data_IF_727639989463
#
_entry.id   IF_727639989463
#
_cell.length_a   1.000
_cell.length_b   1.000
_cell.length_c   1.000
_cell.angle_alpha   90.00
_cell.angle_beta   90.00
_cell.angle_gamma   90.00
#
_symmetry.space_group_name_H-M   'P 1'
#
loop_
_entity.id
_entity.type
_entity.pdbx_description
1 polymer ?
#
# COMPACT_ATOMS: atom_id res chain seq x y z
N UNK A 1 -24.69 17.49 -12.71
CA UNK A 1 -24.17 16.09 -12.05
C UNK A 1 -23.08 15.50 -13.40
N UNK A 2 -22.19 14.67 -13.14
CA UNK A 2 -21.28 14.20 -13.86
C UNK A 2 -20.54 12.97 -12.69
N UNK A 3 -20.78 11.45 -12.83
CA UNK A 3 -20.70 10.28 -12.19
C UNK A 3 -19.85 9.78 -12.88
N UNK A 4 -18.14 9.85 -12.03
CA UNK A 4 -16.99 9.22 -12.46
C UNK A 4 -16.86 7.43 -11.59
N UNK A 5 -16.55 6.42 -12.15
CA UNK A 5 -16.07 5.26 -11.22
C UNK A 5 -14.72 5.20 -11.42
N UNK A 6 -13.83 4.90 -10.45
CA UNK A 6 -12.57 4.62 -10.34
C UNK A 6 -12.09 3.40 -9.62
N UNK A 7 -10.90 3.06 -9.62
CA UNK A 7 -10.31 2.30 -9.25
C UNK A 7 -10.04 0.79 -9.17
N UNK A 8 -9.58 -0.50 -8.44
CA UNK A 8 -9.57 -1.61 -8.44
C UNK A 8 -10.52 -2.13 -9.20
N UNK A 9 -12.15 -1.81 -8.95
CA UNK A 9 -13.26 -2.45 -9.66
C UNK A 9 -13.04 -2.21 -11.73
N UNK A 10 -12.50 -0.67 -11.52
CA UNK A 10 -13.02 0.26 -13.15
C UNK A 10 -11.75 -1.03 -13.50
N UNK A 11 -10.21 -1.14 -12.86
CA UNK A 11 -9.32 -1.60 -13.68
C UNK A 11 -10.12 -3.23 -14.24
N UNK A 12 -10.92 -3.84 -13.55
CA UNK A 12 -11.07 -5.06 -14.13
C UNK A 12 -12.24 -5.31 -14.91
N UNK A 13 -13.14 -4.17 -14.60
CA UNK A 13 -14.25 -4.09 -15.47
C UNK A 13 -14.64 -3.61 -16.34
N UNK A 14 -13.97 -2.85 -16.56
CA UNK A 14 -13.86 -1.19 -17.80
C UNK A 14 -15.33 -0.91 -18.58
N UNK A 15 -15.26 -1.41 -19.80
CA UNK A 15 -16.34 -1.08 -20.42
C UNK A 15 -17.87 -1.68 -19.68
N UNK A 16 -17.72 -2.90 -18.83
CA UNK A 16 -18.77 -3.70 -18.45
C UNK A 16 -19.33 -2.55 -17.68
N UNK A 17 -19.03 -1.82 -16.53
CA UNK A 17 -19.13 -0.57 -15.93
C UNK A 17 -20.19 0.58 -16.59
N UNK A 18 -19.89 0.77 -17.69
CA UNK A 18 -20.59 1.78 -18.42
C UNK A 18 -21.77 1.25 -18.99
N UNK A 19 -21.55 -0.40 -19.24
CA UNK A 19 -22.88 -1.08 -19.88
C UNK A 19 -23.89 -1.15 -19.33
N UNK A 20 -23.22 -1.93 -17.53
CA UNK A 20 -24.54 -1.99 -16.63
C UNK A 20 -24.72 -0.19 -15.87
N UNK A 21 -23.94 0.18 -15.87
CA UNK A 21 -24.67 1.48 -15.41
C UNK A 21 -24.80 2.62 -16.54
N UNK A 22 -25.31 2.99 -17.70
CA UNK A 22 -25.45 4.47 -18.41
C UNK A 22 -25.37 5.29 -18.33
N UNK A 23 -25.29 5.47 -16.80
CA UNK A 23 -25.80 6.88 -16.44
C UNK A 23 -24.15 7.53 -15.85
N UNK A 24 -23.50 6.69 -16.10
CA UNK A 24 -21.73 6.86 -15.45
C UNK A 24 -20.73 7.60 -16.83
N UNK A 25 -20.26 8.46 -16.78
CA UNK A 25 -20.00 9.57 -17.75
C UNK A 25 -18.11 9.34 -17.59
N UNK A 26 -17.49 8.43 -16.79
CA UNK A 26 -16.21 8.20 -17.09
C UNK A 26 -16.09 7.01 -15.93
N UNK A 27 -15.30 5.81 -16.40
CA UNK A 27 -14.22 4.86 -15.85
C UNK A 27 -12.62 4.82 -15.86
N UNK A 28 -12.46 4.72 -14.72
CA UNK A 28 -10.88 5.01 -14.80
C UNK A 28 -10.47 3.89 -14.15
N UNK A 29 -8.95 3.32 -14.80
CA UNK A 29 -8.20 2.38 -14.11
C UNK A 29 -7.42 3.00 -12.58
N UNK A 30 -6.73 2.17 -11.82
CA UNK A 30 -6.03 2.84 -10.46
C UNK A 30 -4.54 3.56 -11.13
N UNK A 31 -4.18 3.58 -12.29
CA UNK A 31 -3.73 4.25 -12.69
C UNK A 31 -3.42 5.73 -13.70
N UNK A 32 -4.81 6.06 -13.67
CA UNK A 32 -5.44 7.08 -14.55
C UNK A 32 -6.03 7.73 -13.65
N UNK A 33 -5.99 8.58 -12.58
CA UNK A 33 -6.45 8.96 -12.06
C UNK A 33 -6.37 10.48 -12.63
N UNK A 34 -5.11 10.97 -12.62
CA UNK A 34 -4.88 11.94 -13.28
C UNK A 34 -5.28 12.08 -14.63
N UNK A 35 -6.29 11.88 -15.39
CA UNK A 35 -6.80 11.75 -16.96
C UNK A 35 -8.03 12.07 -16.33
N UNK A 36 -9.13 11.99 -15.10
CA UNK A 36 -9.96 12.30 -14.52
C UNK A 36 -10.79 13.56 -14.81
N UNK A 37 -10.18 14.55 -15.19
CA UNK A 37 -10.49 16.36 -15.43
C UNK A 37 -10.86 16.19 -17.28
N UNK A 38 -9.68 15.33 -17.66
CA UNK A 38 -10.12 15.01 -19.54
C UNK A 38 -11.23 14.26 -19.47
N UNK A 39 -11.57 13.13 -18.67
CA UNK A 39 -12.30 12.39 -19.09
C UNK A 39 -13.79 12.77 -19.21
N UNK A 40 -13.94 13.66 -17.87
CA UNK A 40 -15.17 14.36 -17.71
C UNK A 40 -15.80 15.26 -18.98
N UNK A 41 -14.78 15.95 -19.31
CA UNK A 41 -14.90 17.11 -20.53
C UNK A 41 -14.94 16.51 -21.62
N UNK A 42 -14.49 15.40 -22.09
CA UNK A 42 -14.77 14.44 -23.31
C UNK A 42 -15.95 13.56 -22.93
N UNK A 43 -16.52 13.12 -22.60
CA UNK A 43 -17.97 12.39 -21.82
C UNK A 43 -19.20 14.21 -21.97
N UNK A 44 -18.57 15.19 -21.73
CA UNK A 44 -19.63 15.93 -22.14
C UNK A 44 -19.87 16.40 -23.01
N UNK A 45 -18.80 16.54 -24.00
CA UNK A 45 -18.89 17.15 -25.39
C UNK A 45 -19.32 15.70 -26.11
N UNK A 46 -18.98 14.58 -26.04
CA UNK A 46 -19.46 13.47 -26.73
C UNK A 46 -20.92 12.52 -26.74
N UNK A 47 -21.34 13.30 -25.26
CA UNK A 47 -22.61 12.40 -25.15
C UNK A 47 -22.52 11.36 -24.69
N UNK A 48 -21.46 10.42 -24.10
CA UNK A 48 -21.14 9.19 -23.53
C UNK A 48 -20.53 8.94 -22.72
N UNK A 49 -20.26 7.71 -22.09
CA UNK A 49 -19.27 6.92 -21.17
C UNK A 49 -17.81 6.86 -21.98
N UNK A 50 -16.70 7.69 -21.15
CA UNK A 50 -15.30 7.45 -21.42
C UNK A 50 -14.55 6.40 -20.25
N UNK A 51 -13.92 5.89 -20.71
CA UNK A 51 -13.64 4.43 -20.24
C UNK A 51 -11.92 4.80 -20.78
N UNK A 52 -11.26 4.48 -19.64
CA UNK A 52 -9.46 4.63 -19.40
C UNK A 52 -9.26 4.13 -18.83
N UNK A 53 -8.24 2.67 -19.50
CA UNK A 53 -7.58 1.88 -18.26
C UNK A 53 -6.20 1.40 -18.49
N UNK A 54 -5.39 1.66 -18.26
CA UNK A 54 -3.79 1.84 -18.50
C UNK A 54 -3.12 0.80 -17.89
N UNK A 55 -2.12 0.04 -18.54
CA UNK A 55 -1.88 -1.56 -17.83
C UNK A 55 0.18 -0.62 -16.74
N UNK A 56 -0.13 0.42 -17.87
CA UNK A 56 1.54 1.13 -17.23
C UNK A 56 1.77 2.58 -16.21
N UNK A 57 2.69 3.04 -15.08
CA UNK A 57 2.30 3.84 -14.58
C UNK A 57 3.56 4.60 -15.45
N UNK A 58 3.15 5.35 -16.05
CA UNK A 58 3.90 6.64 -16.64
C UNK A 58 4.37 7.66 -15.14
N UNK A 59 3.92 7.44 -14.40
CA UNK A 59 4.15 8.61 -12.98
C UNK A 59 3.61 7.99 -12.01
N UNK A 60 4.28 8.17 -10.74
CA UNK A 60 3.41 7.94 -9.58
C UNK A 60 2.18 9.05 -8.76
N UNK A 61 0.91 8.75 -8.64
CA UNK A 61 0.03 9.73 -8.19
C UNK A 61 0.45 11.05 -7.11
N UNK A 62 1.64 10.83 -6.73
CA UNK A 62 1.31 11.53 -5.25
C UNK A 62 1.94 12.87 -5.93
N UNK A 63 2.18 13.51 -7.07
CA UNK A 63 2.25 14.55 -7.60
C UNK A 63 1.04 15.54 -7.70
N UNK A 64 -0.01 14.65 -7.82
CA UNK A 64 -1.71 14.93 -7.47
C UNK A 64 -1.77 15.82 -6.33
N UNK A 65 -2.51 17.20 -6.66
CA UNK A 65 -2.99 17.98 -5.59
C UNK A 65 -4.23 16.98 -4.57
N UNK A 66 -3.97 17.27 -3.20
CA UNK A 66 -4.39 16.15 -2.23
C UNK A 66 -4.82 16.94 -1.18
N UNK A 67 -6.29 16.73 -0.89
CA UNK A 67 -7.34 17.48 -0.12
C UNK A 67 -6.79 16.08 0.72
N UNK A 68 -6.51 16.33 2.35
CA UNK A 68 -6.23 15.94 3.08
C UNK A 68 -7.64 15.64 4.27
N UNK A 69 -8.36 14.87 4.43
CA UNK A 69 -9.18 14.81 5.42
C UNK A 69 -9.13 15.35 6.99
N UNK A 70 -8.04 14.65 7.05
CA UNK A 70 -7.71 14.76 8.73
C UNK A 70 -6.46 15.67 8.24
N UNK A 71 -5.83 16.50 9.39
CA UNK A 71 -4.84 17.38 9.46
C UNK A 71 -3.78 17.01 10.84
N UNK A 72 -4.39 15.87 11.73
CA UNK A 72 -3.66 15.42 12.23
C UNK A 72 -2.80 14.16 11.78
N UNK A 73 -3.58 13.18 10.88
CA UNK A 73 -3.06 12.23 10.50
C UNK A 73 -3.11 12.09 8.63
N UNK A 74 -1.60 11.32 8.18
CA UNK A 74 -1.62 11.53 6.48
C UNK A 74 -1.31 10.13 6.59
N UNK A 75 -1.72 10.06 5.45
CA UNK A 75 -1.19 8.29 4.53
C UNK A 75 -0.07 8.92 3.24
N UNK A 76 0.63 8.02 3.17
CA UNK A 76 1.82 8.31 2.13
C UNK A 76 1.92 7.20 1.65
N UNK A 77 1.63 7.28 0.26
CA UNK A 77 1.69 6.33 -0.25
C UNK A 77 3.44 5.87 -0.66
N UNK A 78 4.47 4.23 -0.39
CA UNK A 78 5.51 4.64 -0.48
C UNK A 78 5.88 3.83 -1.89
N UNK A 79 5.14 2.68 -2.01
CA UNK A 79 4.73 1.64 -3.49
C UNK A 79 3.96 1.25 -3.97
N UNK A 80 3.61 0.68 -4.87
CA UNK A 80 2.44 0.41 -5.88
C UNK A 80 2.35 -0.92 -6.23
N UNK A 81 1.63 -1.55 -5.94
CA UNK A 81 1.52 -3.00 -7.02
C UNK A 81 2.17 -4.06 -5.64
N UNK A 82 2.02 -5.32 -6.39
CA UNK A 82 2.88 -6.56 -5.56
C UNK A 82 3.54 -7.67 -6.21
N UNK A 83 4.81 -8.08 -6.23
CA UNK A 83 5.23 -8.62 -6.89
C UNK A 83 4.85 -10.48 -5.98
N UNK A 84 4.17 -10.22 -5.33
CA UNK A 84 3.75 -12.10 -5.18
C UNK A 84 3.02 -12.41 -5.66
N UNK A 85 2.40 -13.73 -5.85
CA UNK A 85 1.52 -14.46 -6.45
C UNK A 85 0.99 -15.16 -5.52
N UNK A 86 -0.44 -14.83 -4.60
CA UNK A 86 -0.53 -15.28 -3.67
C UNK A 86 -2.03 -15.67 -4.55
N UNK A 87 -2.66 -16.87 -4.45
CA UNK A 87 -3.45 -17.20 -5.17
C UNK A 87 -5.14 -16.99 -5.01
N UNK A 88 -5.30 -16.08 -3.62
CA UNK A 88 -6.37 -15.37 -3.48
C UNK A 88 -6.60 -13.70 -3.90
N UNK A 89 -5.44 -13.24 -4.00
CA UNK A 89 -4.82 -11.77 -4.20
C UNK A 89 -5.35 -11.28 -5.71
N UNK A 90 -5.89 -10.27 -5.93
CA UNK A 90 -6.28 -9.51 -6.66
C UNK A 90 -5.00 -8.80 -7.46
N UNK A 91 -4.51 -7.96 -6.24
CA UNK A 91 -3.76 -7.04 -6.78
C UNK A 91 -2.45 -7.01 -7.72
N UNK A 92 -1.63 -7.89 -8.01
CA UNK A 92 -1.18 -8.39 -9.23
C UNK A 92 -1.61 -7.68 -10.60
N UNK A 93 -2.94 -8.15 -10.57
CA UNK A 93 -4.19 -8.29 -11.81
C UNK A 93 -4.74 -6.58 -12.03
N UNK A 94 -4.60 -6.10 -10.23
CA UNK A 94 -5.55 -4.53 -10.47
C UNK A 94 -4.14 -3.63 -10.60
N UNK A 95 -3.48 -3.82 -9.45
CA UNK A 95 -2.28 -2.67 -9.75
C UNK A 95 -1.00 -2.54 -10.18
N UNK A 96 -0.38 -4.67 -10.85
CA UNK A 96 0.61 -4.38 -11.69
C UNK A 96 1.65 -4.61 -10.91
N UNK A 97 2.79 -4.75 -11.47
CA UNK A 97 4.10 -4.81 -10.82
C UNK A 97 4.06 -4.19 -9.53
N UNK A 98 5.02 -4.54 -8.57
CA UNK A 98 5.52 -3.61 -7.75
C UNK A 98 6.38 -2.43 -7.93
N UNK A 99 6.17 -1.31 -8.13
CA UNK A 99 7.02 0.11 -8.22
C UNK A 99 7.18 0.89 -6.74
N UNK A 100 8.30 1.26 -5.91
CA UNK A 100 8.79 2.23 -5.30
C UNK A 100 8.85 3.54 -5.71
N UNK A 101 8.70 4.11 -5.27
CA UNK A 101 9.05 5.50 -4.86
C UNK A 101 10.19 5.95 -4.82
N UNK A 102 11.25 7.32 -4.96
CA UNK A 102 12.25 7.72 -4.42
C UNK A 102 12.49 8.12 -3.38
N UNK A 103 13.30 7.48 -2.24
CA UNK A 103 12.65 7.53 -0.96
C UNK A 103 13.10 9.32 -0.65
N UNK A 104 13.69 10.34 -1.50
CA UNK A 104 13.62 11.84 -1.01
C UNK A 104 12.42 12.23 -1.56
N UNK A 105 11.45 11.76 -2.19
CA UNK A 105 10.13 11.83 -2.49
C UNK A 105 9.26 11.82 -1.33
N UNK A 106 9.50 10.45 -0.66
CA UNK A 106 8.62 10.52 0.24
C UNK A 106 8.57 11.05 1.29
N UNK A 107 10.01 11.09 1.66
CA UNK A 107 10.22 12.10 2.52
C UNK A 107 10.11 13.37 2.78
N UNK A 108 9.85 14.17 1.75
CA UNK A 108 9.53 15.72 0.94
C UNK A 108 8.17 15.55 1.24
N UNK A 109 7.22 14.83 0.40
CA UNK A 109 5.52 14.18 1.26
C UNK A 109 5.78 14.56 2.54
N UNK A 110 5.82 13.61 3.52
CA UNK A 110 6.31 13.68 4.88
C UNK A 110 6.72 14.98 5.37
N UNK A 111 7.85 15.35 5.56
CA UNK A 111 7.91 16.74 5.30
C UNK A 111 6.42 17.81 5.19
N UNK A 112 6.37 18.17 3.85
CA UNK A 112 5.25 18.81 3.93
C UNK A 112 3.81 18.26 4.90
N UNK A 113 3.22 17.06 4.70
CA UNK A 113 2.33 16.95 5.74
C UNK A 113 2.53 17.39 6.86
N UNK A 114 3.75 17.32 7.85
CA UNK A 114 4.07 17.77 8.96
C UNK A 114 3.93 19.41 9.27
N UNK A 115 4.45 19.86 7.86
CA UNK A 115 4.37 21.77 8.07
C UNK A 115 2.67 21.72 7.70
N UNK A 116 1.76 20.97 7.09
CA UNK A 116 0.46 21.59 7.49
C UNK A 116 -0.39 21.04 8.39
N UNK A 117 0.67 20.49 9.78
CA UNK A 117 0.12 20.10 10.40
C UNK A 117 -0.12 18.71 11.48
N UNK A 118 0.78 17.86 10.15
CA UNK A 118 0.29 16.39 10.58
C UNK A 118 1.13 15.94 11.57
N UNK A 119 0.62 14.94 12.55
CA UNK A 119 1.45 14.98 13.84
C UNK A 119 2.21 13.21 13.53
N UNK A 120 0.86 12.65 12.55
CA UNK A 120 0.87 10.78 12.15
C UNK A 120 1.09 10.75 11.09
N UNK A 121 2.00 9.77 10.55
CA UNK A 121 1.96 9.55 9.08
C UNK A 121 1.96 7.74 8.83
N UNK A 122 0.94 7.39 8.20
CA UNK A 122 0.89 6.16 7.65
C UNK A 122 1.67 5.56 6.54
N UNK A 123 2.47 5.02 6.08
CA UNK A 123 2.77 4.54 4.75
C UNK A 123 2.40 3.27 4.59
N UNK A 124 2.53 3.48 3.26
CA UNK A 124 1.00 2.82 2.53
C UNK A 124 2.37 1.95 1.38
N UNK A 125 1.63 0.51 1.48
CA UNK A 125 2.25 -0.43 0.02
C UNK A 125 1.59 -1.74 0.01
N UNK A 126 0.97 -2.44 -0.95
CA UNK A 126 0.52 -3.63 -1.08
C UNK A 126 1.46 -4.14 -0.69
N UNK A 127 2.82 -4.62 -0.36
CA UNK A 127 3.99 -5.35 0.74
C UNK A 127 4.87 -3.87 1.05
N UNK A 128 4.52 -3.33 2.23
CA UNK A 128 5.15 -2.14 2.42
C UNK A 128 7.05 -2.72 2.75
N UNK A 129 6.92 -3.62 3.45
CA UNK A 129 7.97 -3.99 3.59
C UNK A 129 9.11 -4.74 2.63
N UNK A 130 8.80 -4.68 1.55
CA UNK A 130 9.61 -4.94 0.29
C UNK A 130 10.13 -3.65 -0.33
N UNK A 131 9.63 -2.65 0.09
CA UNK A 131 10.32 -1.22 -0.18
C UNK A 131 11.69 -1.23 -0.77
N UNK A 132 12.26 -0.80 -1.83
CA UNK A 132 13.54 -0.97 -2.18
C UNK A 132 14.23 -2.23 -2.88
N UNK A 133 13.34 -3.06 -3.13
CA UNK A 133 13.74 -4.38 -3.48
C UNK A 133 13.84 -4.51 -4.97
N UNK A 134 12.80 -3.78 -5.54
CA UNK A 134 13.37 -3.55 -6.76
C UNK A 134 15.03 -2.62 -7.69
N UNK A 135 15.16 -1.73 -6.46
CA UNK A 135 16.58 -1.20 -6.53
C UNK A 135 17.52 -1.90 -6.01
N UNK A 136 17.31 -3.37 -5.67
CA UNK A 136 18.65 -4.08 -5.23
C UNK A 136 18.62 -3.69 -3.76
N UNK A 137 18.17 -2.93 -3.12
CA UNK A 137 18.47 -2.20 -1.74
C UNK A 137 17.47 -2.95 -1.03
N UNK A 138 17.77 -4.27 -0.23
CA UNK A 138 17.12 -5.32 0.50
C UNK A 138 16.18 -4.27 2.55
N UNK A 139 17.07 -3.37 2.29
CA UNK A 139 17.20 -2.70 3.80
C UNK A 139 16.87 -0.77 3.74
N UNK A 140 16.08 -0.71 2.69
CA UNK A 140 15.29 0.32 2.02
C UNK A 140 14.46 0.70 3.10
N UNK A 141 13.37 -0.44 3.52
CA UNK A 141 12.66 0.12 4.18
C UNK A 141 12.36 0.39 5.75
N UNK A 142 13.78 -0.21 6.36
CA UNK A 142 14.23 0.29 7.61
C UNK A 142 15.28 1.47 7.56
N UNK A 143 15.94 1.56 6.62
CA UNK A 143 16.64 3.12 6.72
C UNK A 143 15.16 4.15 6.55
N UNK A 144 13.72 3.75 5.61
CA UNK A 144 12.83 4.63 5.65
C UNK A 144 12.70 5.25 6.70
N UNK A 145 12.21 3.76 7.64
CA UNK A 145 12.05 3.92 8.56
C UNK A 145 12.64 5.08 9.61
N UNK A 146 13.99 4.71 9.55
CA UNK A 146 14.72 5.41 10.39
C UNK A 146 14.71 6.77 10.29
N UNK A 147 14.89 7.25 8.98
CA UNK A 147 14.75 8.61 8.29
C UNK A 147 13.50 9.41 8.81
N UNK A 148 12.26 8.30 8.88
CA UNK A 148 11.22 9.18 9.04
C UNK A 148 11.45 9.75 10.60
N UNK A 149 11.97 9.19 11.44
CA UNK A 149 12.74 9.32 12.97
C UNK A 149 13.57 10.78 13.39
N UNK A 150 14.00 11.03 11.97
CA UNK A 150 15.12 12.31 11.98
C UNK A 150 13.37 13.31 11.56
N UNK A 151 12.38 13.47 11.15
CA UNK A 151 11.62 14.35 10.84
C UNK A 151 11.04 15.04 12.18
N UNK A 152 11.52 16.06 12.59
CA UNK A 152 11.05 17.35 13.62
C UNK A 152 9.59 17.35 13.57
N UNK A 153 8.45 17.44 14.03
CA UNK A 153 7.31 17.11 14.50
C UNK A 153 6.66 16.40 14.50
N UNK A 154 7.04 15.38 13.41
CA UNK A 154 6.62 14.06 13.29
C UNK A 154 6.87 13.34 14.83
N UNK A 155 5.22 13.32 15.00
CA UNK A 155 5.16 12.32 16.55
C UNK A 155 5.19 11.01 16.54
N UNK A 156 4.27 10.48 15.38
CA UNK A 156 4.05 8.91 14.95
C UNK A 156 4.18 8.34 13.73
N UNK A 157 5.07 7.40 13.45
CA UNK A 157 5.08 6.97 12.09
C UNK A 157 4.48 5.31 12.11
N UNK A 158 3.47 5.04 11.30
CA UNK A 158 2.59 3.91 11.34
C UNK A 158 2.83 3.17 9.66
N UNK A 159 2.83 1.79 9.27
CA UNK A 159 2.87 1.19 8.57
C UNK A 159 2.09 0.38 8.18
N UNK A 160 1.64 -0.27 6.69
CA UNK A 160 0.39 -1.16 6.69
C UNK A 160 0.84 -2.05 5.82
N UNK A 161 0.15 -3.21 5.74
CA UNK A 161 0.36 -4.55 4.85
C UNK A 161 2.08 -5.16 4.62
N UNK A 162 2.44 -5.08 5.85
CA UNK A 162 3.84 -5.80 5.84
C UNK A 162 3.31 -7.91 5.28
N UNK A 163 4.75 -7.95 4.83
CA UNK A 163 4.86 -9.38 4.54
C UNK A 163 5.70 -9.97 5.25
N UNK A 164 5.31 -11.30 5.91
CA UNK A 164 6.38 -11.58 6.53
C UNK A 164 7.67 -12.63 6.09
N UNK A 165 7.49 -12.81 4.72
CA UNK A 165 8.84 -13.10 4.15
C UNK A 165 9.80 -12.21 3.62
N UNK A 166 9.51 -11.11 3.99
CA UNK A 166 10.21 -10.17 3.44
C UNK A 166 10.54 -9.55 5.05
N UNK A 167 10.15 -9.66 6.34
CA UNK A 167 9.95 -9.21 7.55
C UNK A 167 11.35 -9.42 8.01
N UNK A 168 12.51 -8.58 7.69
CA UNK A 168 13.68 -8.82 8.39
C UNK A 168 14.28 -8.72 9.98
N UNK A 169 15.17 -9.00 10.97
CA UNK A 169 15.95 -8.65 12.08
C UNK A 169 15.80 -6.84 11.82
N UNK A 170 16.56 -6.48 10.88
CA UNK A 170 17.01 -4.82 10.81
C UNK A 170 15.65 -3.98 10.46
N UNK A 171 14.13 -4.33 10.02
CA UNK A 171 13.17 -4.02 10.17
C UNK A 171 12.81 -3.71 11.59
N UNK A 172 12.95 -5.05 12.62
CA UNK A 172 12.56 -5.24 13.75
C UNK A 172 13.68 -4.37 14.57
N UNK A 173 14.92 -4.17 14.43
CA UNK A 173 15.13 -3.13 14.67
C UNK A 173 15.08 -1.70 14.78
N UNK A 174 14.76 -1.59 13.25
CA UNK A 174 14.04 0.03 13.09
C UNK A 174 13.19 0.72 13.61
N UNK A 175 12.07 -0.66 14.13
CA UNK A 175 10.98 -0.15 14.48
C UNK A 175 11.43 0.22 16.02
N UNK A 176 12.42 -0.80 16.67
CA UNK A 176 12.85 -0.58 18.27
C UNK A 176 13.23 0.29 18.71
N UNK A 177 14.44 0.94 17.53
CA UNK A 177 15.66 1.66 17.70
C UNK A 177 14.90 3.64 17.76
N UNK A 178 13.64 3.39 16.90
CA UNK A 178 13.58 4.70 16.20
C UNK A 178 12.40 5.42 16.90
N UNK A 179 12.00 6.21 17.87
CA UNK A 179 10.71 6.35 19.18
C UNK A 179 9.64 7.14 18.58
N UNK A 180 9.59 7.34 17.22
CA UNK A 180 8.36 7.84 16.48
C UNK A 180 7.86 6.60 16.00
N UNK A 181 8.30 5.64 15.93
CA UNK A 181 8.12 4.25 15.08
C UNK A 181 7.05 3.60 16.03
N UNK A 182 5.46 3.11 15.69
CA UNK A 182 4.82 2.47 17.08
C UNK A 182 5.42 1.29 16.49
N UNK A 183 5.36 0.74 18.09
CA UNK A 183 5.44 -0.44 18.42
C UNK A 183 3.79 -1.05 17.97
N UNK A 184 3.22 -0.97 16.98
CA UNK A 184 1.70 -1.68 16.52
C UNK A 184 2.47 -2.47 15.26
N UNK A 185 2.05 -3.40 14.51
CA UNK A 185 1.87 -4.21 13.64
C UNK A 185 0.53 -5.04 13.28
N UNK A 186 0.27 -4.86 12.03
CA UNK A 186 -0.78 -5.63 11.49
C UNK A 186 -0.14 -6.64 10.54
N UNK A 187 0.21 -7.87 10.77
CA UNK A 187 0.92 -8.78 10.90
C UNK A 187 -0.19 -10.26 10.02
N UNK A 188 -0.31 -10.16 9.08
CA UNK A 188 -1.41 -10.75 8.13
C UNK A 188 -0.73 -12.36 7.97
N UNK A 189 -1.10 -13.44 8.98
CA UNK A 189 -0.77 -14.91 8.99
C UNK A 189 -1.16 -15.80 7.52
N UNK A 190 -3.06 -15.23 7.75
CA UNK A 190 -3.60 -15.97 6.77
C UNK A 190 -4.15 -17.26 7.09
N UNK A 191 -3.32 -18.01 7.74
CA UNK A 191 -3.43 -19.52 8.25
C UNK A 191 -2.72 -20.09 8.75
N UNK A 192 -2.80 -20.88 9.75
CA UNK A 192 -1.86 -21.33 11.00
C UNK A 192 -1.68 -22.77 10.24
N UNK A 193 -2.09 -23.44 9.13
CA UNK A 193 -1.73 -24.37 8.61
C UNK A 193 -1.06 -24.33 7.15
N UNK A 194 0.62 -24.82 7.10
CA UNK A 194 1.36 -24.98 6.48
C UNK A 194 0.83 -25.49 5.27
N UNK A 195 -0.09 -26.68 5.25
CA UNK A 195 -0.39 -27.09 3.83
C UNK A 195 -1.26 -26.05 3.14
N UNK A 196 -2.73 -25.12 3.80
CA UNK A 196 -3.34 -24.21 3.37
C UNK A 196 -2.25 -23.14 2.60
N UNK A 197 -0.89 -22.84 3.89
CA UNK A 197 -0.45 -21.49 3.49
C UNK A 197 0.83 -21.97 1.89
N UNK A 198 0.72 -22.77 2.06
CA UNK A 198 1.48 -23.49 0.35
C UNK A 198 0.52 -23.15 -0.32
N UNK A 199 -0.76 -23.98 -0.55
CA UNK A 199 -1.80 -23.71 -1.16
C UNK A 199 -2.36 -22.04 -1.68
N UNK A 200 -2.36 -21.41 -0.37
CA UNK A 200 -1.62 -20.05 -1.10
C UNK A 200 -1.37 -19.53 -1.44
N UNK A 201 0.00 -20.08 -1.51
CA UNK A 201 1.35 -19.55 -2.37
C UNK A 201 1.80 -18.74 -1.68
N UNK A 202 1.86 -18.64 -0.15
CA UNK A 202 3.08 -18.26 1.05
C UNK A 202 4.07 -18.34 0.51
N UNK A 203 4.76 -17.51 0.86
CA UNK A 203 6.46 -18.08 0.99
C UNK A 203 6.87 -17.70 2.00
N UNK A 204 6.16 -18.40 3.11
CA UNK A 204 6.42 -18.78 4.83
C UNK A 204 5.69 -19.86 4.96
N UNK A 205 6.28 -20.39 6.32
CA UNK A 205 5.39 -21.60 7.18
C UNK A 205 5.42 -21.03 8.29
N UNK A 206 4.32 -21.69 9.07
CA UNK A 206 3.78 -20.83 10.67
C UNK A 206 5.19 -20.97 11.55
N UNK A 207 5.77 -21.56 11.33
CA UNK A 207 7.22 -21.67 12.59
C UNK A 207 8.29 -20.34 12.02
N UNK A 208 8.08 -19.90 10.91
CA UNK A 208 8.76 -18.46 10.76
C UNK A 208 8.15 -17.34 10.76
N UNK A 209 6.72 -17.78 11.00
CA UNK A 209 5.92 -15.88 11.46
C UNK A 209 6.05 -16.40 12.75
N UNK A 210 5.97 -17.53 13.89
CA UNK A 210 6.05 -17.57 15.10
C UNK A 210 7.36 -16.88 15.43
N UNK A 211 8.49 -17.62 14.71
CA UNK A 211 9.84 -16.44 15.16
C UNK A 211 9.84 -15.32 14.84
N UNK A 212 9.42 -15.09 13.84
CA UNK A 212 9.26 -13.20 13.75
C UNK A 212 8.68 -12.52 14.85
N UNK A 213 6.83 -13.38 15.20
CA UNK A 213 7.10 -12.66 16.88
C UNK A 213 7.22 -12.84 17.96
N UNK A 214 8.46 -14.08 18.10
CA UNK A 214 9.23 -13.85 19.11
C UNK A 214 10.03 -12.83 19.34
N UNK A 215 10.59 -12.32 18.26
CA UNK A 215 11.76 -11.90 18.10
C UNK A 215 11.58 -10.30 17.97
N UNK A 216 10.49 -9.93 17.33
CA UNK A 216 9.11 -8.83 18.13
C UNK A 216 8.65 -8.53 19.30
N UNK A 217 8.55 -9.44 19.52
CA UNK A 217 8.27 -9.42 21.48
C UNK A 217 9.68 -9.41 22.25
N UNK A 218 10.77 -9.81 22.21
CA UNK A 218 12.13 -9.31 22.67
C UNK A 218 12.21 -7.93 22.44
N UNK A 219 12.72 -7.85 21.18
CA UNK A 219 12.81 -6.20 21.12
C UNK A 219 12.01 -5.47 21.78
N UNK A 220 10.54 -5.43 21.39
CA UNK A 220 9.52 -4.76 22.13
C UNK A 220 8.43 -5.30 22.44
N UNK A 221 8.65 -5.41 24.03
CA UNK A 221 7.63 -6.25 24.77
C UNK A 221 6.41 -5.77 25.24
N UNK A 222 5.91 -4.51 24.90
CA UNK A 222 5.04 -3.87 24.28
C UNK A 222 4.01 -3.74 22.82
N UNK A 223 4.71 -4.45 22.42
CA UNK A 223 4.24 -4.61 20.91
C UNK A 223 2.56 -4.99 20.52
N UNK A 224 1.95 -4.09 20.04
CA UNK A 224 0.75 -4.07 19.99
C UNK A 224 0.41 -5.17 18.35
N UNK A 225 0.05 -6.47 18.29
CA UNK A 225 -0.04 -7.18 17.16
C UNK A 225 -1.23 -7.94 16.80
N UNK A 226 -1.86 -7.54 15.02
CA UNK A 226 -2.97 -8.08 15.03
C UNK A 226 -2.71 -9.09 13.71
N UNK A 227 -3.68 -9.46 13.20
CA UNK A 227 -4.03 -10.59 11.77
C UNK A 227 -5.31 -10.91 11.79
N UNK A 228 -4.77 -11.32 9.90
CA UNK A 228 -5.72 -11.72 9.38
C UNK A 228 -5.34 -13.33 8.88
N UNK A 229 -7.00 -13.97 9.29
CA UNK A 229 -7.02 -15.43 8.61
C UNK A 229 -8.34 -15.97 8.46
N UNK A 230 -7.78 -16.47 6.81
CA UNK A 230 -8.71 -16.39 6.20
C UNK A 230 -9.46 -18.30 6.40
N UNK A 231 -10.83 -18.25 6.79
CA UNK A 231 -11.27 -19.20 7.04
C UNK A 231 -12.08 -20.37 6.11
N UNK A 232 -12.06 -21.49 5.56
CA UNK A 232 -12.74 -22.07 4.67
C UNK A 232 -11.96 -21.86 2.89
N UNK A 233 -10.81 -21.49 3.10
CA UNK A 233 -9.94 -21.71 2.14
C UNK A 233 -9.90 -23.15 1.27
N UNK A 234 -9.93 -22.95 0.15
CA UNK A 234 -10.49 -24.72 -0.56
C UNK A 234 -8.98 -25.54 -0.20
N UNK A 235 -8.88 -26.43 -0.02
CA UNK A 235 -7.91 -27.38 -0.17
C UNK A 235 -8.10 -28.19 1.44
#
# INVERSE_FOLDING_TARGET
LQIAVGGCMAQLDREKIAKKAPWVDAVFGTKNIGSLPQLLDQARIEGHAQVKVKEELNYFPSQLPTDRASKVSSWVAISVGCNNTCTFCIVPTTRGKEHDRRPGDILAEIRQCVDEGAKEVTLLGQNVNSFGYGIGDRFAFSKLLRACGEIEGLERVRFTSPHPAAFTDDVIAAMAETPNVMHQLHFPLQSGSDRILRAMRRSYRSAKFLDILRKIREAMPDAQISTDIIVGFPG
#
